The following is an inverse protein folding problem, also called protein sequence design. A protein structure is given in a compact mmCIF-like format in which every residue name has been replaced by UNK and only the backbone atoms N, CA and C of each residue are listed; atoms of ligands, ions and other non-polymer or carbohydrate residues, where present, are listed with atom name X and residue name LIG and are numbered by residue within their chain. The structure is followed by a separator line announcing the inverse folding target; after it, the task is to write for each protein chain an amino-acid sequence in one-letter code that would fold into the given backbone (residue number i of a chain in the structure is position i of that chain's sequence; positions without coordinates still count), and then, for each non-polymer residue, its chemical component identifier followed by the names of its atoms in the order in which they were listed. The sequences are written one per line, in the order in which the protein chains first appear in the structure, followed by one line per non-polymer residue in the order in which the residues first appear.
data_IF_798254800568
#
_entry.id   IF_798254800568
#
_cell.length_a   1.000
_cell.length_b   1.000
_cell.length_c   1.000
_cell.angle_alpha   90.00
_cell.angle_beta   90.00
_cell.angle_gamma   90.00
#
_symmetry.space_group_name_H-M   'P 1'
#
loop_
_entity.id
_entity.type
_entity.pdbx_description
1 polymer ?
#
# COMPACT_ATOMS: atom_id res chain seq x y z
N UNK A 1 15.71 -8.12 -1.58
CA UNK A 1 13.89 -7.44 -1.35
C UNK A 1 13.06 -8.41 -2.53
N UNK A 2 12.03 -8.70 -2.37
CA UNK A 2 10.86 -9.33 -2.85
C UNK A 2 9.35 -7.79 -2.44
N UNK A 3 8.43 -7.98 -3.12
CA UNK A 3 7.55 -6.77 -2.78
C UNK A 3 6.66 -7.02 -3.74
N UNK A 4 5.51 -7.20 -3.08
CA UNK A 4 4.06 -6.96 -4.49
C UNK A 4 3.76 -5.62 -4.77
N UNK A 5 2.90 -5.51 -5.40
CA UNK A 5 2.37 -4.30 -6.59
C UNK A 5 1.50 -3.15 -5.89
N UNK A 6 0.67 -3.52 -5.10
CA UNK A 6 -0.61 -3.28 -4.34
C UNK A 6 -0.63 -2.37 -3.10
N UNK A 7 0.45 -2.13 -2.82
CA UNK A 7 1.00 -1.80 -1.42
C UNK A 7 1.42 0.02 -1.95
N UNK A 8 0.80 1.38 -1.61
CA UNK A 8 1.29 2.29 -1.57
C UNK A 8 2.28 3.13 -0.16
N UNK A 9 3.18 3.02 -0.47
CA UNK A 9 4.12 3.69 1.14
C UNK A 9 5.21 4.12 0.79
N UNK A 10 5.63 5.21 1.64
CA UNK A 10 7.10 5.49 0.75
C UNK A 10 8.22 4.91 2.44
N UNK A 11 8.92 3.89 2.18
CA UNK A 11 9.57 2.71 3.00
C UNK A 11 11.43 3.24 2.25
N UNK A 12 12.02 2.88 3.31
CA UNK A 12 13.85 2.83 2.97
C UNK A 12 13.74 1.61 3.55
N UNK A 13 14.42 0.69 2.19
CA UNK A 13 14.68 -0.77 2.30
C UNK A 13 16.17 -1.20 2.57
N UNK A 14 16.60 0.10 3.09
CA UNK A 14 18.03 0.28 3.49
C UNK A 14 18.01 -0.37 5.14
N UNK A 15 16.59 0.70 5.63
CA UNK A 15 17.01 0.33 7.30
C UNK A 15 16.10 -0.94 7.33
N UNK A 16 15.02 -1.70 6.29
CA UNK A 16 14.50 -3.18 6.30
C UNK A 16 15.92 -4.26 6.09
N UNK A 17 17.03 -3.88 5.50
CA UNK A 17 17.61 -5.13 4.87
C UNK A 17 18.80 -5.14 6.92
N UNK A 18 18.70 -3.79 6.87
CA UNK A 18 19.34 -3.38 7.99
C UNK A 18 19.30 -4.38 9.08
N UNK A 19 18.00 -3.88 9.77
CA UNK A 19 17.11 -4.80 11.05
C UNK A 19 17.62 -6.53 10.26
N UNK A 20 16.97 -6.47 8.94
CA UNK A 20 17.39 -8.31 8.71
C UNK A 20 18.76 -8.69 9.17
N UNK A 21 19.69 -8.20 8.69
CA UNK A 21 21.36 -9.19 8.89
C UNK A 21 21.52 -8.89 10.30
N UNK A 22 21.15 -7.32 11.36
CA UNK A 22 21.32 -7.15 12.40
C UNK A 22 20.91 -8.37 13.31
N UNK A 23 19.82 -8.55 12.88
CA UNK A 23 19.32 -9.88 13.47
C UNK A 23 18.93 -11.30 13.36
N UNK A 24 19.89 -11.50 11.91
CA UNK A 24 20.24 -12.30 11.36
C UNK A 24 18.94 -13.58 11.41
N UNK A 25 17.89 -12.88 10.68
CA UNK A 25 16.72 -13.45 10.13
C UNK A 25 17.00 -14.11 8.60
N UNK A 26 16.23 -15.40 8.81
CA UNK A 26 16.03 -16.14 7.60
C UNK A 26 15.06 -15.52 6.25
N UNK A 27 14.47 -14.70 7.05
CA UNK A 27 13.16 -13.98 6.37
C UNK A 27 12.68 -12.71 7.13
N UNK A 28 12.47 -11.66 6.97
CA UNK A 28 12.18 -10.30 7.82
C UNK A 28 10.91 -10.13 6.81
N UNK A 29 9.73 -10.12 7.40
CA UNK A 29 8.45 -9.29 6.97
C UNK A 29 7.82 -7.66 7.13
N UNK A 30 8.11 -7.00 6.40
CA UNK A 30 7.33 -5.90 6.80
C UNK A 30 6.10 -6.06 7.14
N UNK A 31 5.54 -5.48 8.14
CA UNK A 31 4.28 -5.28 8.81
C UNK A 31 4.12 -4.06 9.04
N UNK A 32 2.60 -3.55 8.99
CA UNK A 32 2.25 -2.47 9.49
C UNK A 32 0.80 -2.74 10.31
N UNK A 33 0.49 -1.56 11.06
CA UNK A 33 -0.84 -1.87 12.07
C UNK A 33 -1.97 -0.85 10.80
N UNK A 34 -2.73 -1.83 11.31
CA UNK A 34 -3.80 -1.25 10.68
C UNK A 34 -5.47 -2.37 10.99
N UNK A 35 -6.51 -1.08 10.48
CA UNK A 35 -7.66 -1.53 11.24
C UNK A 35 -7.97 -2.58 9.63
N UNK A 36 -8.40 -4.13 10.12
CA UNK A 36 -8.73 -5.24 9.18
C UNK A 36 -10.25 -5.73 9.14
N UNK A 37 -10.56 -5.54 8.05
CA UNK A 37 -12.24 -6.25 8.23
C UNK A 37 -12.46 -7.41 7.23
N UNK A 38 -12.13 -8.73 7.78
CA UNK A 38 -12.53 -9.41 6.26
C UNK A 38 -13.95 -9.42 5.17
N UNK A 39 -15.01 -8.89 6.31
CA UNK A 39 -16.50 -8.49 5.89
C UNK A 39 -16.82 -7.29 4.97
N UNK A 40 -15.76 -6.79 4.54
CA UNK A 40 -15.42 -5.69 3.93
C UNK A 40 -14.83 -6.47 2.68
N UNK A 41 -14.52 -7.85 2.45
CA UNK A 41 -13.43 -8.32 1.19
C UNK A 41 -11.97 -7.85 1.06
N UNK A 42 -11.71 -7.56 2.53
CA UNK A 42 -10.07 -7.18 2.72
C UNK A 42 -9.23 -8.71 2.08
N UNK A 43 -8.39 -8.76 2.31
CA UNK A 43 -7.66 -9.68 2.27
C UNK A 43 -5.99 -9.26 2.47
N UNK A 44 -5.63 -9.86 3.96
CA UNK A 44 -4.36 -9.43 4.28
C UNK A 44 -3.68 -10.92 5.12
N UNK A 45 -2.25 -10.71 5.22
CA UNK A 45 -1.86 -12.13 6.31
C UNK A 45 -1.30 -11.40 7.61
N UNK A 46 -2.36 -11.67 8.42
CA UNK A 46 -1.97 -10.88 10.07
C UNK A 46 -0.77 -11.53 10.70
N UNK A 47 0.08 -10.73 11.27
CA UNK A 47 0.85 -11.25 11.52
C UNK A 47 1.18 -11.72 13.44
N UNK A 48 1.56 -12.01 14.03
CA UNK A 48 1.77 -12.28 15.30
C UNK A 48 2.85 -12.00 15.77
N UNK A 49 3.64 -11.30 16.71
CA UNK A 49 4.97 -11.47 17.04
C UNK A 49 5.30 -11.98 18.53
N UNK A 50 6.26 -11.98 18.92
CA UNK A 50 6.80 -11.82 20.37
C UNK A 50 7.24 -10.33 20.73
N UNK A 51 7.77 -10.48 21.65
CA UNK A 51 8.45 -8.98 22.14
C UNK A 51 9.72 -8.97 21.68
N UNK A 52 10.40 -9.98 20.78
CA UNK A 52 11.41 -9.04 20.28
C UNK A 52 11.43 -9.28 18.52
N UNK A 53 10.20 -9.45 18.55
CA UNK A 53 9.51 -8.94 16.79
C UNK A 53 9.53 -10.30 15.75
N UNK A 54 9.94 -11.42 16.66
CA UNK A 54 9.89 -12.66 16.05
C UNK A 54 8.39 -13.15 15.47
N UNK A 55 8.32 -13.56 14.84
CA UNK A 55 7.13 -14.09 14.36
C UNK A 55 6.87 -14.93 14.52
N UNK A 56 5.69 -15.24 15.08
CA UNK A 56 5.06 -16.63 15.86
C UNK A 56 3.94 -17.50 15.53
N UNK A 57 2.64 -16.34 14.90
CA UNK A 57 2.14 -16.78 14.47
C UNK A 57 1.75 -15.94 12.78
N UNK A 58 1.11 -16.39 12.03
CA UNK A 58 0.65 -15.90 10.86
C UNK A 58 0.06 -16.47 10.14
N UNK A 59 -1.44 -15.45 9.87
CA UNK A 59 -2.95 -15.90 10.04
C UNK A 59 -3.15 -15.52 8.68
N UNK A 60 -3.71 -16.28 7.24
CA UNK A 60 -3.98 -16.08 5.85
C UNK A 60 -5.50 -15.45 5.99
N UNK A 61 -5.90 -14.40 5.31
CA UNK A 61 -7.36 -14.02 5.18
C UNK A 61 -8.19 -14.58 6.55
N UNK A 62 -7.84 -14.21 7.85
CA UNK A 62 -9.14 -14.44 9.29
C UNK A 62 -9.88 -13.75 9.09
N UNK A 63 -11.16 -14.68 9.70
CA UNK A 63 -12.36 -14.03 9.63
C UNK A 63 -12.81 -13.13 10.91
N UNK A 64 -11.78 -11.86 10.90
CA UNK A 64 -11.81 -11.16 12.40
C UNK A 64 -11.93 -9.63 11.79
N UNK A 65 -12.17 -9.11 12.41
CA UNK A 65 -12.48 -7.60 12.34
C UNK A 65 -11.89 -6.74 13.45
N UNK A 66 -10.70 -5.96 13.29
CA UNK A 66 -9.99 -5.21 14.26
C UNK A 66 -8.96 -4.68 14.27
N UNK A 67 -8.34 -3.78 14.86
CA UNK A 67 -6.64 -3.40 14.78
C UNK A 67 -5.94 -4.68 14.77
N UNK A 68 -5.19 -4.85 13.90
CA UNK A 68 -3.93 -5.94 14.19
C UNK A 68 -2.74 -5.10 12.90
N UNK A 69 -1.76 -6.19 13.52
CA UNK A 69 -0.40 -6.16 12.27
C UNK A 69 -1.00 -6.57 11.15
N UNK A 70 -0.88 -6.33 9.61
CA UNK A 70 -1.05 -6.86 8.62
C UNK A 70 0.46 -6.48 8.02
N UNK A 71 0.77 -8.36 6.91
CA UNK A 71 1.92 -7.99 6.30
C UNK A 71 1.61 -6.74 5.15
N UNK A 72 2.56 -6.44 5.16
CA UNK A 72 2.84 -4.96 3.55
C UNK A 72 3.09 -5.73 2.56
N UNK A 73 3.33 -7.52 2.22
CA UNK A 73 4.14 -8.07 1.15
C UNK A 73 5.17 -7.68 0.60
N UNK A 74 5.95 -7.14 1.94
CA UNK A 74 7.57 -7.05 1.33
C UNK A 74 8.25 -7.67 2.43
N UNK A 75 8.97 -8.13 1.96
CA UNK A 75 10.22 -9.64 2.22
C UNK A 75 11.51 -8.84 2.04
N UNK A 76 12.09 -9.32 3.00
CA UNK A 76 13.85 -9.41 2.79
C UNK A 76 14.31 -10.81 2.97
N UNK A 77 14.93 -11.49 2.14
CA UNK A 77 15.41 -12.35 2.33
C UNK A 77 17.07 -12.86 1.11
N UNK A 78 17.69 -13.79 1.91
CA UNK A 78 19.24 -14.04 1.23
C UNK A 78 18.67 -14.40 0.00
N UNK A 79 19.49 -14.65 -1.10
CA UNK A 79 19.41 -15.38 -2.52
C UNK A 79 19.54 -16.35 -2.43
N UNK A 80 20.24 -16.91 -1.39
CA UNK A 80 20.63 -18.45 -1.50
C UNK A 80 19.53 -19.11 -0.75
N UNK A 81 18.82 -18.57 0.53
CA UNK A 81 17.76 -19.30 1.20
C UNK A 81 16.41 -19.58 0.22
N UNK A 82 16.20 -18.04 -0.37
CA UNK A 82 15.11 -17.98 -1.53
C UNK A 82 15.62 -19.24 -2.31
N UNK A 83 16.56 -19.53 -3.19
CA UNK A 83 16.54 -20.38 -3.91
C UNK A 83 16.41 -21.97 -3.29
N UNK A 84 16.78 -22.47 -2.26
CA UNK A 84 16.37 -23.33 -1.60
C UNK A 84 14.92 -23.55 -1.27
N UNK A 85 14.19 -22.59 -0.93
CA UNK A 85 12.81 -22.44 -0.79
C UNK A 85 12.16 -22.72 -2.28
N UNK A 86 12.18 -22.36 -3.05
CA UNK A 86 11.96 -22.07 -4.40
C UNK A 86 11.86 -23.49 -5.01
N UNK A 87 13.13 -24.10 -5.00
CA UNK A 87 13.77 -25.46 -5.01
C UNK A 87 12.84 -26.41 -4.72
N UNK A 88 12.87 -26.37 -3.09
CA UNK A 88 11.43 -27.43 -2.27
C UNK A 88 10.48 -27.64 -2.36
N UNK A 89 9.85 -26.05 -2.41
CA UNK A 89 8.62 -25.93 -2.69
C UNK A 89 8.21 -26.53 -4.33
N UNK A 90 9.12 -26.24 -5.07
CA UNK A 90 7.96 -27.01 -6.39
C UNK A 90 8.63 -28.48 -6.26
N UNK A 91 9.17 -29.20 -5.63
CA UNK A 91 9.28 -30.51 -5.63
C UNK A 91 8.18 -30.95 -4.39
N UNK A 92 7.42 -29.98 -3.53
CA UNK A 92 6.19 -30.53 -2.77
C UNK A 92 5.15 -30.05 -3.29
N UNK A 93 4.78 -29.37 -4.97
CA UNK A 93 3.51 -28.62 -5.09
C UNK A 93 2.96 -27.41 -4.26
N UNK A 94 3.84 -26.39 -3.83
CA UNK A 94 4.00 -25.25 -2.73
C UNK A 94 3.68 -24.35 -3.54
N UNK A 95 3.12 -23.77 -3.82
CA UNK A 95 2.62 -22.28 -4.71
C UNK A 95 2.21 -20.94 -3.95
N UNK A 96 2.37 -21.46 -2.84
CA UNK A 96 1.72 -19.68 -1.79
C UNK A 96 2.85 -19.29 -0.89
N UNK A 97 4.10 -18.34 -1.24
CA UNK A 97 4.57 -17.90 -0.49
C UNK A 97 4.24 -18.09 1.10
N UNK A 98 3.29 -16.99 1.31
CA UNK A 98 2.80 -16.76 2.48
C UNK A 98 1.96 -18.47 3.28
N UNK A 99 1.27 -18.63 2.84
CA UNK A 99 0.47 -19.98 3.47
C UNK A 99 1.93 -21.22 3.35
N UNK A 100 2.73 -21.26 1.94
CA UNK A 100 3.21 -22.37 2.55
C UNK A 100 4.58 -22.40 3.03
N UNK A 101 5.19 -21.46 3.28
CA UNK A 101 6.51 -20.68 3.78
C UNK A 101 6.09 -20.06 4.60
N UNK A 102 5.58 -19.16 5.11
CA UNK A 102 5.70 -18.07 6.47
C UNK A 102 4.95 -18.88 7.31
N UNK A 103 3.62 -18.91 6.77
CA UNK A 103 2.89 -20.11 8.03
C UNK A 103 3.24 -21.47 8.17
N UNK A 104 3.44 -22.13 7.29
CA UNK A 104 3.44 -23.68 7.10
C UNK A 104 5.37 -23.53 8.28
N UNK A 105 5.98 -22.79 8.07
CA UNK A 105 7.72 -23.08 8.24
C UNK A 105 7.99 -21.99 9.07
N UNK A 106 7.22 -21.76 9.70
CA UNK A 106 7.63 -20.49 11.33
C UNK A 106 8.48 -20.74 12.25
N UNK A 107 8.29 -22.39 12.71
CA UNK A 107 9.07 -23.03 13.79
C UNK A 107 10.48 -23.61 13.28
N UNK A 108 10.45 -23.73 11.69
CA UNK A 108 11.81 -24.15 11.11
C UNK A 108 12.81 -23.23 10.93
N UNK A 109 12.13 -21.93 10.50
CA UNK A 109 13.12 -20.56 10.53
C UNK A 109 12.99 -19.42 11.42
N UNK A 110 14.11 -18.88 11.35
CA UNK A 110 13.62 -17.31 12.27
C UNK A 110 13.23 -16.33 11.54
N UNK A 111 11.46 -16.04 11.37
CA UNK A 111 11.26 -15.03 10.47
C UNK A 111 11.25 -13.67 11.70
N UNK A 112 11.43 -12.60 11.28
CA UNK A 112 11.31 -11.40 12.06
C UNK A 112 10.52 -10.66 11.20
N UNK A 113 9.75 -9.49 12.23
CA UNK A 113 8.42 -8.39 11.78
C UNK A 113 9.02 -7.52 11.56
N UNK A 114 9.80 -6.52 10.78
CA UNK A 114 9.63 -4.97 10.59
C UNK A 114 8.49 -4.02 10.54
N UNK A 115 8.22 -3.62 12.00
CA UNK A 115 7.26 -2.77 12.35
C UNK A 115 7.18 -1.18 10.78
N UNK A 116 6.82 -1.14 10.27
CA UNK A 116 6.75 0.50 8.96
C UNK A 116 5.67 0.94 10.06
N UNK A 117 6.32 2.24 10.39
CA UNK A 117 5.63 3.19 11.34
C UNK A 117 4.95 4.44 10.21
N UNK A 118 5.35 4.51 8.59
CA UNK A 118 5.11 5.46 8.07
C UNK A 118 3.53 5.00 7.42
N UNK A 119 2.83 6.16 6.90
CA UNK A 119 2.06 5.73 5.77
C UNK A 119 1.73 5.00 4.86
N UNK A 120 0.88 3.95 5.06
CA UNK A 120 0.68 2.99 3.99
C UNK A 120 -1.24 2.69 3.63
N UNK A 121 -1.21 2.09 2.66
CA UNK A 121 -2.27 1.59 2.42
C UNK A 121 -2.19 0.10 1.05
N UNK A 122 -2.89 -0.27 1.55
CA UNK A 122 -3.28 -1.81 0.49
C UNK A 122 -4.34 -1.25 -0.80
N UNK A 123 -4.08 -1.66 -1.72
CA UNK A 123 -5.28 -1.57 -2.69
C UNK A 123 -5.52 -2.87 -3.69
N UNK A 124 -6.12 -3.62 -2.78
CA UNK A 124 -6.50 -5.24 -3.10
C UNK A 124 -8.28 -5.53 -3.59
N UNK A 125 -8.84 -4.18 -3.13
CA UNK A 125 -10.36 -3.70 -3.59
C UNK A 125 -10.72 -2.13 -4.67
N UNK A 126 -11.72 -2.49 -4.70
CA UNK A 126 -12.17 -1.26 -5.38
C UNK A 126 -12.55 0.30 -4.41
N UNK A 127 -13.14 -0.93 -3.43
CA UNK A 127 -13.19 -0.01 -2.14
C UNK A 127 -12.20 0.96 -1.34
N UNK A 128 -10.70 -0.15 -1.37
CA UNK A 128 -9.35 -0.26 -1.26
C UNK A 128 -9.10 1.34 -1.79
N UNK A 129 -9.07 0.92 -3.20
CA UNK A 129 -8.39 2.11 -4.23
C UNK A 129 -9.34 3.46 -3.87
N UNK A 130 -10.81 3.18 -3.73
CA UNK A 130 -11.34 4.81 -3.87
C UNK A 130 -10.60 5.34 -2.20
N UNK A 131 -11.07 4.32 -0.92
CA UNK A 131 -10.23 4.59 -0.13
C UNK A 131 -9.15 5.69 -0.15
N UNK A 132 -8.04 5.01 -0.53
CA UNK A 132 -6.67 5.47 -0.63
C UNK A 132 -6.23 6.76 -1.32
N UNK A 133 -7.30 6.95 -2.22
CA UNK A 133 -7.56 7.80 -2.76
C UNK A 133 -7.71 9.42 -2.39
N UNK A 134 -9.17 9.19 -1.58
CA UNK A 134 -10.01 10.07 -0.65
C UNK A 134 -9.41 10.44 0.58
N UNK A 135 -8.10 9.08 1.44
CA UNK A 135 -7.35 9.53 2.24
C UNK A 135 -6.29 10.61 1.87
N UNK A 136 -5.85 10.90 0.61
CA UNK A 136 -5.22 12.18 0.28
C UNK A 136 -5.85 13.33 -0.05
N UNK A 137 -7.00 13.52 0.32
CA UNK A 137 -7.35 14.85 0.90
C UNK A 137 -6.79 15.40 2.26
N UNK A 138 -6.17 14.35 3.31
CA UNK A 138 -6.07 15.05 3.81
C UNK A 138 -4.60 15.62 3.62
N UNK A 139 -4.23 16.39 4.83
CA UNK A 139 -2.95 17.10 4.83
C UNK A 139 -1.82 16.34 5.61
N UNK A 140 -2.22 15.44 6.32
CA UNK A 140 -1.30 14.79 7.35
C UNK A 140 -0.54 13.76 6.63
N UNK A 141 -1.86 12.76 5.52
CA UNK A 141 -1.80 11.34 4.74
C UNK A 141 -0.73 12.23 3.26
N UNK A 142 -0.96 13.01 2.94
CA UNK A 142 -0.30 13.61 1.83
C UNK A 142 1.47 13.95 2.40
N UNK A 143 1.26 14.57 3.10
CA UNK A 143 2.95 14.96 4.03
C UNK A 143 3.93 13.73 4.60
N UNK A 144 2.78 12.57 5.00
CA UNK A 144 3.52 11.58 5.30
C UNK A 144 4.10 10.31 4.30
N UNK A 145 3.11 10.27 2.52
CA UNK A 145 3.68 9.97 1.60
C UNK A 145 4.41 10.42 0.80
N UNK A 146 4.43 11.82 0.65
CA UNK A 146 4.94 12.90 -0.09
C UNK A 146 6.15 12.99 0.27
N UNK A 147 7.29 12.36 0.89
CA UNK A 147 8.13 12.95 2.05
C UNK A 147 9.40 13.81 0.78
N UNK A 148 9.56 14.87 1.44
CA UNK A 148 10.50 15.76 0.51
C UNK A 148 12.31 14.77 0.38
N UNK A 149 12.62 14.06 1.27
CA UNK A 149 13.46 13.76 1.50
C UNK A 149 13.28 12.04 0.51
N UNK A 150 12.15 11.69 0.27
CA UNK A 150 12.20 10.33 -0.49
C UNK A 150 11.01 10.52 -1.40
N UNK A 151 11.19 11.26 -2.57
CA UNK A 151 10.41 11.70 -3.75
C UNK A 151 9.82 10.52 -4.46
N UNK A 152 8.53 10.63 -5.01
CA UNK A 152 8.02 9.39 -5.00
C UNK A 152 8.21 9.99 -6.82
N UNK A 153 8.81 8.70 -7.73
CA UNK A 153 8.90 9.34 -8.95
C UNK A 153 8.24 8.60 -10.27
N UNK A 154 7.42 9.45 -10.68
CA UNK A 154 5.96 9.34 -11.93
C UNK A 154 6.48 9.52 -13.29
N UNK A 155 5.34 8.89 -14.34
CA UNK A 155 6.10 9.04 -15.77
C UNK A 155 5.78 11.07 -15.66
N UNK A 156 6.27 11.58 -16.02
CA UNK A 156 6.07 13.48 -16.56
C UNK A 156 5.74 13.58 -17.82
N UNK A 157 4.48 14.25 -17.78
CA UNK A 157 4.01 14.67 -19.13
C UNK A 157 3.61 15.79 -19.21
N UNK A 158 3.70 16.37 -20.81
CA UNK A 158 3.86 17.90 -21.00
C UNK A 158 2.37 18.13 -21.25
N UNK A 159 1.45 18.11 -19.77
CA UNK A 159 0.30 18.53 -20.18
C UNK A 159 0.19 20.16 -19.30
N UNK A 160 -0.63 20.94 -20.18
CA UNK A 160 -1.00 22.51 -19.71
C UNK A 160 -1.32 22.38 -17.86
N UNK A 161 -0.95 23.85 -17.39
CA UNK A 161 -1.74 24.08 -16.32
C UNK A 161 -3.12 23.46 -16.00
N UNK A 162 -3.67 23.43 -14.90
CA UNK A 162 -4.80 23.03 -14.61
C UNK A 162 -5.77 24.60 -14.88
N UNK A 163 -7.00 24.43 -15.78
CA UNK A 163 -7.79 26.05 -16.15
C UNK A 163 -8.92 25.57 -15.14
N UNK A 164 -9.57 26.63 -14.84
CA UNK A 164 -10.48 27.32 -13.53
C UNK A 164 -11.40 28.04 -14.62
N UNK A 165 -12.79 27.74 -15.32
CA UNK A 165 -14.07 28.36 -15.32
C UNK A 165 -13.96 29.54 -14.03
N UNK A 166 -14.83 30.80 -14.72
CA UNK A 166 -15.50 32.01 -13.88
C UNK A 166 -16.26 31.46 -12.92
N UNK A 167 -17.29 30.38 -13.40
CA UNK A 167 -18.00 30.18 -12.30
C UNK A 167 -17.74 28.71 -11.48
N UNK A 168 -16.95 28.63 -11.90
CA UNK A 168 -16.18 26.84 -11.24
C UNK A 168 -16.03 27.32 -9.34
N UNK A 169 -16.37 26.04 -8.75
CA UNK A 169 -16.47 25.83 -7.49
C UNK A 169 -16.07 25.16 -6.83
N UNK A 170 -14.76 24.79 -6.44
CA UNK A 170 -13.75 23.91 -5.69
C UNK A 170 -13.56 23.73 -4.12
N UNK A 171 -13.92 22.98 -3.23
CA UNK A 171 -13.86 22.30 -2.13
C UNK A 171 -13.02 21.36 -2.35
N UNK A 172 -11.83 21.14 -0.94
CA UNK A 172 -11.56 20.11 -0.60
C UNK A 172 -11.18 18.86 -1.68
N UNK A 173 -10.58 19.44 -2.94
CA UNK A 173 -10.27 18.48 -4.04
C UNK A 173 -8.82 18.42 -4.46
N UNK A 174 -7.96 17.23 -4.83
CA UNK A 174 -6.87 17.11 -5.24
C UNK A 174 -6.96 17.24 -7.06
N UNK A 175 -6.53 18.36 -7.47
CA UNK A 175 -6.75 18.30 -9.29
C UNK A 175 -5.39 18.29 -9.90
N UNK A 176 -5.52 16.91 -10.81
CA UNK A 176 -4.38 17.36 -11.34
C UNK A 176 -3.93 17.69 -12.66
N UNK A 177 -2.40 18.14 -13.49
CA UNK A 177 -2.30 19.20 -14.74
C UNK A 177 -3.22 18.10 -15.58
N UNK A 178 -3.69 19.21 -16.34
CA UNK A 178 -4.64 19.21 -17.80
C UNK A 178 -5.85 19.08 -17.71
N UNK A 179 -6.41 19.63 -16.75
CA UNK A 179 -7.92 19.41 -16.03
C UNK A 179 -8.08 20.69 -16.67
N UNK A 180 -9.47 20.65 -17.29
CA UNK A 180 -10.39 22.13 -17.12
C UNK A 180 -12.10 21.73 -16.24
N UNK A 181 -12.16 22.57 -15.61
CA UNK A 181 -13.08 22.90 -14.17
C UNK A 181 -13.86 23.89 -14.87
N UNK A 182 -15.13 23.87 -15.26
CA UNK A 182 -15.98 25.05 -15.43
C UNK A 182 -17.19 24.67 -14.22
N UNK A 183 -17.76 23.38 -14.09
CA UNK A 183 -18.85 23.23 -12.74
C UNK A 183 -18.44 22.81 -11.46
N UNK A 184 -19.24 22.59 -10.63
CA UNK A 184 -18.91 22.42 -8.92
C UNK A 184 -17.76 20.80 -8.94
N UNK A 185 -17.12 21.38 -7.93
CA UNK A 185 -16.28 19.94 -7.54
C UNK A 185 -15.97 20.44 -5.72
N UNK A 186 -16.31 19.34 -5.40
CA UNK A 186 -16.71 19.04 -3.89
C UNK A 186 -15.64 17.97 -3.41
N UNK A 187 -14.53 17.29 -2.50
CA UNK A 187 -14.35 16.01 -1.95
C UNK A 187 -13.90 15.61 -3.22
N UNK A 188 -13.02 15.60 -3.91
CA UNK A 188 -12.76 14.58 -5.20
C UNK A 188 -11.11 14.59 -5.22
N UNK A 189 -10.73 13.69 -6.22
CA UNK A 189 -9.61 13.55 -6.70
C UNK A 189 -9.78 13.36 -7.93
N UNK A 190 -8.98 14.19 -8.94
CA UNK A 190 -8.95 14.29 -10.15
C UNK A 190 -7.76 13.80 -11.09
N UNK A 191 -7.99 12.86 -11.84
CA UNK A 191 -6.71 12.71 -12.35
C UNK A 191 -6.41 13.69 -13.70
N UNK A 192 -5.55 13.43 -14.31
CA UNK A 192 -4.59 14.34 -15.47
C UNK A 192 -5.90 14.14 -16.80
N UNK A 193 -6.26 15.43 -16.99
CA UNK A 193 -7.08 15.70 -18.62
C UNK A 193 -8.47 15.97 -18.28
N UNK A 194 -9.21 15.65 -17.01
CA UNK A 194 -10.47 15.96 -16.45
C UNK A 194 -11.05 17.11 -17.05
N UNK A 195 -12.15 16.81 -17.45
CA UNK A 195 -13.41 17.82 -17.72
C UNK A 195 -14.69 17.95 -17.49
N UNK A 196 -14.69 19.09 -16.44
CA UNK A 196 -15.86 19.59 -15.37
C UNK A 196 -16.64 20.09 -16.27
N UNK A 197 -17.83 20.00 -16.98
CA UNK A 197 -18.51 21.51 -17.92
C UNK A 197 -19.27 21.88 -16.96
N UNK A 198 -19.82 23.27 -17.57
CA UNK A 198 -20.57 24.45 -16.87
C UNK A 198 -22.06 23.55 -16.38
N UNK A 199 -22.07 23.92 -15.00
CA UNK A 199 -23.42 23.17 -14.41
C UNK A 199 -22.99 21.92 -14.02
N UNK A 200 -22.36 21.32 -13.96
CA UNK A 200 -21.82 19.97 -13.44
C UNK A 200 -21.58 19.61 -12.17
N UNK A 201 -22.26 18.86 -11.20
CA UNK A 201 -21.53 18.87 -9.98
C UNK A 201 -21.33 17.35 -9.51
N UNK A 202 -19.66 17.75 -9.20
CA UNK A 202 -18.68 16.52 -8.48
C UNK A 202 -18.76 16.40 -7.39
N UNK A 203 -19.28 15.28 -6.48
CA UNK A 203 -18.95 15.46 -5.08
C UNK A 203 -18.50 14.08 -5.13
N UNK A 204 -17.71 13.47 -3.71
CA UNK A 204 -17.40 12.31 -3.05
C UNK A 204 -16.47 11.47 -4.46
N UNK A 205 -15.63 11.86 -5.46
CA UNK A 205 -15.50 11.02 -6.94
C UNK A 205 -13.93 11.12 -6.53
N UNK A 206 -13.76 10.07 -7.21
CA UNK A 206 -12.50 9.14 -8.21
C UNK A 206 -12.66 9.83 -9.39
N UNK A 207 -12.30 10.55 -10.26
CA UNK A 207 -12.43 10.36 -11.71
C UNK A 207 -10.97 10.26 -12.11
N UNK A 208 -11.14 8.95 -13.51
CA UNK A 208 -9.82 8.77 -13.67
C UNK A 208 -9.57 9.87 -15.08
N UNK A 209 -8.28 9.27 -15.82
CA UNK A 209 -7.52 9.96 -16.68
C UNK A 209 -8.75 10.20 -17.83
N UNK A 210 -8.47 11.07 -18.48
CA UNK A 210 -9.33 12.13 -19.49
C UNK A 210 -10.64 11.48 -19.57
N UNK A 211 -11.59 11.99 -18.28
CA UNK A 211 -12.84 12.00 -18.11
C UNK A 211 -13.47 12.78 -18.85
#
# INVERSE_FOLDING_TARGET
VMSDCDIVTTIDYRDVVDFHVENGADITVVTGKSFYDRSKGQSASVIGTDENGRITDVMVDPQISGECSISLDMFVVSKEFLRQIVVSSASRSQYSFTKDILQACKDEYKFMSYEHKGYFSKIDTMIGYYEANMALLDTENRNNLFIKSAPIYTKIRDNGPVRFGLESNIKNSLIADGCVIEGKVENCVLCRGVKIGKDAAVKDCVLMQDT
#
